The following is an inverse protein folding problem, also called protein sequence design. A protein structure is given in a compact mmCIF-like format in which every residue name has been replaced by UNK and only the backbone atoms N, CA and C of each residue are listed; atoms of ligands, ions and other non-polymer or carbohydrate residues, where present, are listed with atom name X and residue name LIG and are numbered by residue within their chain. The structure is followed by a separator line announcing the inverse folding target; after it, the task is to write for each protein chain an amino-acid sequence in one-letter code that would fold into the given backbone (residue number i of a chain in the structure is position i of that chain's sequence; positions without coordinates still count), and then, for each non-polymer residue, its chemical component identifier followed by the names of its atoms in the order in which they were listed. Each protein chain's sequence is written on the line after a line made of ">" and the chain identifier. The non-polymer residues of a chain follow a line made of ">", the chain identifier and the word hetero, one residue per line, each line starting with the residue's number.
data_IF_036335284165
#
_entry.id   IF_036335284165
#
_cell.length_a   1.000
_cell.length_b   1.000
_cell.length_c   1.000
_cell.angle_alpha   90.00
_cell.angle_beta   90.00
_cell.angle_gamma   90.00
#
_symmetry.space_group_name_H-M   'P 1'
#
loop_
_entity.id
_entity.type
_entity.pdbx_description
1 polymer ?
#
# COMPACT_ATOMS: atom_id res chain seq x y z
N UNK A 1 -17.69 -3.80 0.36
CA UNK A 1 -17.62 -2.50 0.82
C UNK A 1 -16.52 -1.60 0.51
N UNK A 2 -15.46 -2.01 1.39
CA UNK A 2 -13.71 -1.19 1.56
C UNK A 2 -13.43 -1.29 0.03
N UNK A 3 -13.13 -2.61 -0.38
CA UNK A 3 -12.76 -3.35 -1.66
C UNK A 3 -13.44 -2.98 -2.68
N UNK A 4 -14.87 -2.12 -3.21
CA UNK A 4 -14.95 -1.49 -3.67
C UNK A 4 -15.00 -0.14 -3.70
N UNK A 5 -14.27 0.34 -3.15
CA UNK A 5 -13.61 1.88 -2.79
C UNK A 5 -12.83 2.07 -3.35
N UNK A 6 -11.34 1.08 -3.66
CA UNK A 6 -10.46 1.11 -4.35
C UNK A 6 -10.25 0.04 -5.37
N UNK A 7 -11.01 -0.10 -5.62
CA UNK A 7 -11.86 -0.80 -6.70
C UNK A 7 -11.03 -2.20 -7.54
N UNK A 8 -10.78 -2.60 -5.80
CA UNK A 8 -11.21 -3.99 -6.16
C UNK A 8 -11.62 -4.74 -6.22
N UNK A 9 -13.08 -4.82 -6.08
CA UNK A 9 -14.31 -5.28 -6.29
C UNK A 9 -14.97 -4.66 -7.42
N UNK A 10 -16.33 -4.85 -8.18
CA UNK A 10 -16.87 -4.27 -8.97
C UNK A 10 -17.95 -3.89 -8.31
N UNK A 11 -18.74 -2.87 -8.88
CA UNK A 11 -20.10 -2.46 -8.30
C UNK A 11 -21.14 -2.63 -8.74
N UNK A 12 -22.06 -3.81 -8.26
CA UNK A 12 -23.19 -3.93 -8.78
C UNK A 12 -24.48 -3.16 -9.26
N UNK A 13 -24.17 -2.18 -8.71
CA UNK A 13 -25.67 -1.31 -9.15
C UNK A 13 -25.02 -0.29 -8.19
N UNK A 14 -25.49 0.96 -8.47
CA UNK A 14 -25.46 2.38 -7.63
C UNK A 14 -24.07 2.98 -7.94
N UNK A 15 -23.84 4.04 -7.65
CA UNK A 15 -22.57 5.46 -7.68
C UNK A 15 -21.56 5.93 -6.57
N UNK A 16 -20.43 5.26 -7.22
CA UNK A 16 -19.83 5.76 -6.31
C UNK A 16 -18.60 6.62 -6.56
N UNK A 17 -18.17 7.68 -5.67
CA UNK A 17 -17.52 8.88 -6.65
C UNK A 17 -16.11 9.07 -4.99
N UNK A 18 -15.18 9.01 -5.52
CA UNK A 18 -14.17 9.06 -4.39
C UNK A 18 -12.96 10.35 -5.22
N UNK A 19 -13.02 11.42 -4.34
CA UNK A 19 -12.31 12.56 -4.75
C UNK A 19 -12.36 13.01 -6.12
N UNK A 20 -13.37 13.36 -6.37
CA UNK A 20 -14.43 13.45 -7.13
C UNK A 20 -14.43 12.86 -8.34
N UNK A 21 -13.57 11.36 -8.18
CA UNK A 21 -13.59 10.22 -9.35
C UNK A 21 -14.58 9.59 -9.09
N UNK A 22 -15.50 8.79 -10.62
CA UNK A 22 -16.44 8.10 -10.09
C UNK A 22 -15.87 6.37 -10.18
N UNK A 23 -15.85 5.87 -9.47
CA UNK A 23 -15.44 4.48 -9.56
C UNK A 23 -15.68 3.35 -9.92
N UNK A 24 -17.00 3.63 -10.38
CA UNK A 24 -18.10 2.98 -11.13
C UNK A 24 -17.79 2.93 -12.77
N UNK A 25 -17.05 4.50 -13.36
CA UNK A 25 -16.82 4.66 -14.37
C UNK A 25 -15.77 3.50 -15.43
N UNK A 26 -16.35 3.16 -16.34
CA UNK A 26 -14.94 2.28 -17.33
C UNK A 26 -14.21 3.31 -18.10
N UNK A 27 -14.22 4.21 -17.74
CA UNK A 27 -13.58 5.51 -18.15
C UNK A 27 -12.22 5.93 -16.99
N UNK A 28 -12.88 5.62 -15.85
CA UNK A 28 -11.65 6.01 -14.92
C UNK A 28 -10.45 5.55 -15.07
N UNK A 29 -9.21 6.12 -14.98
CA UNK A 29 -7.98 5.80 -14.73
C UNK A 29 -7.85 4.87 -13.21
N UNK A 30 -7.73 3.84 -13.04
CA UNK A 30 -7.96 3.11 -12.12
C UNK A 30 -6.44 3.29 -11.35
N UNK A 31 -5.43 3.42 -12.07
CA UNK A 31 -4.05 3.53 -11.29
C UNK A 31 -4.14 4.86 -10.50
N UNK A 32 -4.78 6.02 -11.02
CA UNK A 32 -4.41 7.05 -10.63
C UNK A 32 -5.27 7.36 -9.27
N UNK A 33 -6.48 6.76 -9.79
CA UNK A 33 -7.22 6.39 -8.65
C UNK A 33 -6.70 5.51 -7.22
N UNK A 34 -5.68 4.35 -7.67
CA UNK A 34 -5.06 3.71 -6.67
C UNK A 34 -4.43 4.57 -5.77
N UNK A 35 -3.37 5.24 -6.69
CA UNK A 35 -2.22 6.08 -6.06
C UNK A 35 -3.01 7.20 -4.86
N UNK A 36 -3.82 7.48 -5.02
CA UNK A 36 -5.01 8.23 -4.02
C UNK A 36 -5.06 7.58 -2.32
N UNK A 37 -5.32 6.24 -2.90
CA UNK A 37 -6.34 5.73 -1.62
C UNK A 37 -5.24 4.55 -0.87
N UNK A 38 -4.53 4.30 -0.10
CA UNK A 38 -3.83 3.91 0.84
C UNK A 38 -4.70 2.31 1.38
N UNK A 39 -4.50 0.87 1.01
CA UNK A 39 -5.32 0.44 2.01
C UNK A 39 -4.53 -0.36 2.82
N UNK A 40 -4.84 -1.16 3.88
CA UNK A 40 -4.12 -1.88 4.82
C UNK A 40 -4.70 -3.14 4.35
N UNK A 41 -4.26 -4.40 4.72
CA UNK A 41 -4.79 -5.17 4.65
C UNK A 41 -5.09 -6.32 5.91
N UNK A 42 -5.80 -6.86 6.61
CA UNK A 42 -5.13 -8.06 8.00
C UNK A 42 -4.34 -9.14 7.90
N UNK A 43 -4.43 -9.63 6.80
CA UNK A 43 -2.88 -10.40 6.08
C UNK A 43 -1.68 -9.85 5.68
N UNK A 44 -0.79 -9.57 6.01
CA UNK A 44 0.20 -9.08 5.67
C UNK A 44 0.46 -9.15 4.34
N UNK A 45 0.42 -8.53 3.28
CA UNK A 45 0.49 -8.65 1.84
C UNK A 45 1.89 -8.21 1.54
N UNK A 46 3.06 -8.47 2.47
CA UNK A 46 4.49 -8.07 2.07
C UNK A 46 4.89 -8.92 1.09
N UNK A 47 6.12 -8.53 0.20
CA UNK A 47 6.91 -9.59 -0.54
C UNK A 47 7.70 -10.63 0.15
N UNK A 48 8.28 -11.06 0.65
CA UNK A 48 8.20 -12.59 1.76
C UNK A 48 10.29 -12.07 1.11
N UNK A 49 10.35 -12.04 0.12
CA UNK A 49 11.82 -12.25 -0.71
C UNK A 49 12.67 -10.83 -0.54
N UNK A 50 11.82 -9.53 0.12
CA UNK A 50 12.24 -8.41 0.47
C UNK A 50 12.38 -7.83 1.64
N UNK A 51 13.20 -6.96 2.00
CA UNK A 51 13.26 -5.99 3.55
C UNK A 51 12.34 -5.29 3.52
N UNK A 52 11.90 -4.98 4.89
CA UNK A 52 11.15 -4.08 4.99
C UNK A 52 11.07 -2.59 4.35
N UNK A 53 12.17 -2.09 4.50
CA UNK A 53 12.94 -0.97 3.47
C UNK A 53 12.49 -1.43 2.04
N UNK A 54 12.93 -2.46 1.44
CA UNK A 54 12.56 -2.77 0.18
C UNK A 54 11.09 -2.74 -0.12
N UNK A 55 10.21 -3.60 0.38
CA UNK A 55 8.94 -3.39 0.56
C UNK A 55 8.30 -1.58 0.69
N UNK A 56 8.48 -1.01 1.13
CA UNK A 56 8.05 0.26 1.16
C UNK A 56 8.58 1.20 0.32
N UNK A 57 10.30 1.06 -0.25
CA UNK A 57 10.47 1.63 -1.60
C UNK A 57 9.97 1.15 -3.15
N UNK A 58 9.45 0.08 -3.01
CA UNK A 58 9.01 -0.44 -4.27
C UNK A 58 8.55 0.14 -4.88
N UNK A 59 6.96 0.94 -3.96
CA UNK A 59 5.94 1.87 -4.56
C UNK A 59 6.16 3.05 -5.46
N UNK A 60 7.03 3.84 -4.15
CA UNK A 60 7.51 5.10 -4.90
C UNK A 60 8.15 5.04 -6.03
N UNK A 61 9.27 3.71 -6.32
CA UNK A 61 10.23 3.78 -7.36
C UNK A 61 9.36 3.32 -8.62
N UNK A 62 8.52 2.35 -8.65
CA UNK A 62 7.87 1.75 -9.68
C UNK A 62 6.64 2.36 -10.01
N UNK A 63 6.00 3.20 -9.13
CA UNK A 63 4.66 3.99 -9.29
C UNK A 63 4.97 4.98 -9.55
N UNK A 64 5.85 6.11 -8.93
CA UNK A 64 6.03 7.15 -8.93
C UNK A 64 7.46 7.67 -9.51
N UNK A 65 8.35 6.65 -10.24
CA UNK A 65 9.36 7.00 -10.72
C UNK A 65 10.44 7.24 -9.88
N UNK A 66 10.33 7.48 -8.82
CA UNK A 66 10.91 8.25 -7.93
C UNK A 66 12.78 7.59 -8.00
N UNK A 67 14.11 8.25 -7.78
CA UNK A 67 15.11 7.40 -7.17
C UNK A 67 14.87 6.61 -6.29
N UNK A 68 16.23 6.15 -5.99
CA UNK A 68 16.46 5.00 -4.99
C UNK A 68 16.50 5.75 -3.63
N UNK A 69 17.32 7.11 -4.11
CA UNK A 69 17.71 7.71 -2.66
C UNK A 69 16.75 8.31 -2.40
N UNK A 70 15.55 8.85 -2.83
CA UNK A 70 14.46 9.13 -2.23
C UNK A 70 13.72 8.71 -1.74
N UNK A 71 13.45 7.12 -2.73
CA UNK A 71 12.90 6.42 -1.74
C UNK A 71 13.40 5.81 -0.81
N UNK A 72 14.33 5.96 -0.61
CA UNK A 72 14.98 5.29 0.88
C UNK A 72 14.89 6.33 1.61
N UNK A 73 14.96 7.67 1.44
CA UNK A 73 14.46 9.16 2.55
C UNK A 73 13.22 8.39 2.96
N UNK A 74 12.21 8.07 2.18
CA UNK A 74 10.92 8.56 2.11
C UNK A 74 10.63 7.19 3.51
N UNK A 75 11.42 6.21 2.68
CA UNK A 75 10.90 4.94 3.57
C UNK A 75 11.24 4.82 5.48
N UNK A 76 12.76 5.43 5.42
CA UNK A 76 13.53 5.28 6.77
C UNK A 76 12.62 6.49 7.38
N UNK A 77 11.76 7.87 7.09
CA UNK A 77 10.86 8.84 7.62
C UNK A 77 9.68 8.09 7.97
N UNK A 78 8.84 7.11 7.09
CA UNK A 78 8.22 6.09 7.63
C UNK A 78 8.38 5.54 8.59
N UNK A 79 9.63 4.42 8.40
CA UNK A 79 9.97 3.82 9.85
C UNK A 79 9.98 4.02 10.84
N UNK A 80 10.68 5.15 11.15
CA UNK A 80 10.55 6.10 12.13
C UNK A 80 9.26 6.41 13.02
N UNK A 81 8.37 7.01 12.15
CA UNK A 81 7.04 7.31 12.11
C UNK A 81 6.29 6.38 12.75
N UNK A 82 6.46 5.16 12.43
CA UNK A 82 5.76 3.54 13.06
C UNK A 82 6.51 3.05 13.97
N UNK A 83 7.50 3.36 14.58
CA UNK A 83 8.57 3.17 15.46
C UNK A 83 9.23 1.55 15.07
N UNK A 84 9.62 1.47 13.91
CA UNK A 84 10.23 0.24 13.56
C UNK A 84 11.39 0.43 12.55
N UNK A 85 12.15 1.36 12.94
CA UNK A 85 13.12 1.87 11.96
C UNK A 85 14.69 0.34 12.64
N UNK A 86 14.39 0.09 13.40
CA UNK A 86 15.53 -0.73 13.63
C UNK A 86 15.10 -2.16 12.83
N UNK A 87 13.99 -2.34 12.42
CA UNK A 87 13.38 -3.53 11.50
C UNK A 87 13.69 -3.52 10.18
N UNK A 88 14.04 -2.24 9.55
CA UNK A 88 14.35 -1.60 8.27
C UNK A 88 14.80 -3.55 7.16
N UNK A 89 15.63 -3.53 7.78
CA UNK A 89 16.83 -4.69 7.49
C UNK A 89 16.08 -5.81 7.37
N UNK A 90 14.88 -6.27 8.55
CA UNK A 90 14.38 -7.55 8.56
C UNK A 90 13.41 -8.10 7.61
N UNK A 91 13.80 -9.31 6.97
CA UNK A 91 12.52 -9.87 6.33
C UNK A 91 11.35 -9.80 6.78
N UNK A 92 10.23 -9.98 6.29
CA UNK A 92 9.10 -10.34 6.85
C UNK A 92 8.38 -11.45 7.75
N UNK A 93 9.01 -12.54 6.51
CA UNK A 93 9.43 -13.73 7.68
C UNK A 93 9.12 -14.10 8.82
N UNK A 94 10.20 -13.23 9.62
CA UNK A 94 10.73 -13.15 10.83
C UNK A 94 9.66 -12.17 11.86
N UNK A 95 8.63 -11.48 11.20
CA UNK A 95 7.83 -11.06 11.90
C UNK A 95 6.47 -11.94 12.57
N UNK A 96 6.73 -11.94 13.77
CA UNK A 96 6.37 -12.89 14.61
C UNK A 96 4.34 -12.37 14.14
N UNK A 97 3.91 -13.18 13.15
CA UNK A 97 2.12 -12.84 12.93
C UNK A 97 1.49 -12.49 14.40
N UNK A 98 1.06 -11.40 14.68
CA UNK A 98 0.36 -10.66 15.88
C UNK A 98 -0.80 -11.43 15.74
N UNK A 99 -0.79 -12.72 16.21
CA UNK A 99 -2.26 -13.77 16.22
C UNK A 99 -3.19 -13.28 17.47
N UNK A 100 -3.95 -11.73 17.27
CA UNK A 100 -4.56 -11.51 17.57
C UNK A 100 -6.00 -12.09 17.52
N UNK A 101 -5.72 -13.50 18.01
CA UNK A 101 -7.16 -14.45 18.68
C UNK A 101 -6.95 -13.70 19.73
N UNK A 102 -8.50 -12.70 20.00
CA UNK A 102 -8.86 -12.57 21.76
C UNK A 102 -9.92 -11.25 20.76
#
# INVERSE_FOLDING_TARGET
>A
MLRCINRLETISDGSLTVNDISVGDKKTDINKLRRNIGMVFQHFHLYPHKTVLQNIMLAPMKVLGQSEAEAKKIAQKYLEKVGIANKANSYPLNFPVVNNNE
#
